data_IF_967460345791
#
_entry.id   IF_967460345791
#
_cell.length_a   1.000
_cell.length_b   1.000
_cell.length_c   1.000
_cell.angle_alpha   90.00
_cell.angle_beta   90.00
_cell.angle_gamma   90.00
#
_symmetry.space_group_name_H-M   'P 1'
#
loop_
_entity.id
_entity.type
_entity.pdbx_description
1 polymer ?
#
# COMPACT_ATOMS: atom_id res chain seq x y z
N UNK A 1 -29.80 54.41 32.67
CA UNK A 1 -30.23 52.94 32.68
C UNK A 1 -28.62 52.03 32.60
N UNK A 2 -28.46 51.75 33.45
CA UNK A 2 -26.85 50.91 32.96
C UNK A 2 -27.46 49.56 33.30
N UNK A 3 -27.88 48.82 31.83
CA UNK A 3 -27.67 47.33 31.88
C UNK A 3 -26.15 46.47 32.28
N UNK A 4 -26.25 45.96 33.55
CA UNK A 4 -25.39 45.34 33.73
C UNK A 4 -24.99 43.97 33.04
N UNK A 5 -24.15 43.45 31.98
CA UNK A 5 -24.52 42.27 31.54
C UNK A 5 -24.80 41.25 31.98
N UNK A 6 -25.36 40.42 32.02
CA UNK A 6 -25.77 39.08 32.69
C UNK A 6 -24.63 37.66 32.64
N UNK A 7 -24.63 37.69 33.20
CA UNK A 7 -23.09 36.88 33.76
C UNK A 7 -23.39 35.60 33.10
N UNK A 8 -24.83 35.31 32.53
CA UNK A 8 -24.96 33.70 31.47
C UNK A 8 -24.18 33.82 29.95
N UNK A 9 -23.90 35.22 29.58
CA UNK A 9 -23.00 35.84 28.26
C UNK A 9 -21.67 35.61 28.16
N UNK A 10 -21.08 35.91 29.59
CA UNK A 10 -19.67 36.05 29.56
C UNK A 10 -19.11 34.52 29.71
N UNK A 11 -20.03 33.74 30.04
CA UNK A 11 -19.41 32.09 30.25
C UNK A 11 -19.69 31.32 28.86
N UNK A 12 -20.47 31.82 27.82
CA UNK A 12 -20.01 31.17 26.74
C UNK A 12 -19.00 31.75 25.95
N UNK A 13 -18.64 33.07 26.02
CA UNK A 13 -17.38 33.81 25.31
C UNK A 13 -16.11 33.55 25.64
N UNK A 14 -16.13 33.45 27.38
CA UNK A 14 -14.52 32.72 28.06
C UNK A 14 -14.22 31.50 27.49
N UNK A 15 -15.48 30.45 27.37
CA UNK A 15 -15.09 29.40 27.04
C UNK A 15 -14.81 28.83 25.76
N UNK A 16 -14.92 30.24 24.62
CA UNK A 16 -14.92 30.09 23.17
C UNK A 16 -13.35 30.42 22.64
N UNK A 17 -12.92 31.55 23.94
CA UNK A 17 -11.52 32.08 24.00
C UNK A 17 -10.72 30.82 24.80
N UNK A 18 -10.84 30.37 25.76
CA UNK A 18 -10.16 29.28 25.90
C UNK A 18 -9.90 28.05 25.27
N UNK A 19 -11.04 27.60 24.41
CA UNK A 19 -10.95 26.60 23.43
C UNK A 19 -10.19 27.01 22.52
N UNK A 20 -10.29 28.73 22.01
CA UNK A 20 -9.22 29.09 21.28
C UNK A 20 -7.81 28.82 21.05
N UNK A 21 -7.39 29.50 22.33
CA UNK A 21 -6.08 29.70 22.86
C UNK A 21 -5.49 28.47 23.06
N UNK A 22 -6.16 27.03 23.25
CA UNK A 22 -6.41 25.50 23.53
C UNK A 22 -5.68 25.07 22.37
N UNK A 23 -6.77 25.29 21.24
CA UNK A 23 -6.20 24.97 19.83
C UNK A 23 -5.13 25.63 19.40
N UNK A 24 -5.02 26.73 19.32
CA UNK A 24 -4.44 27.38 18.93
C UNK A 24 -2.23 27.10 19.50
N UNK A 25 -2.43 26.40 20.74
CA UNK A 25 -1.33 26.13 21.47
C UNK A 25 -1.32 24.51 21.43
N UNK A 26 -2.58 24.20 20.99
CA UNK A 26 -2.24 22.19 20.33
C UNK A 26 -1.61 22.81 19.10
N UNK A 27 -2.59 23.09 17.80
CA UNK A 27 -1.97 22.67 17.09
C UNK A 27 0.14 23.45 16.80
N UNK A 28 0.55 24.56 17.49
CA UNK A 28 1.68 24.91 16.98
C UNK A 28 2.34 23.78 17.97
N UNK A 29 1.90 23.40 18.83
CA UNK A 29 3.07 22.38 19.73
C UNK A 29 3.18 20.67 18.61
N UNK A 30 2.10 20.60 17.78
CA UNK A 30 1.86 19.22 16.94
C UNK A 30 2.80 19.78 15.94
N UNK A 31 2.87 21.56 15.04
CA UNK A 31 3.52 21.57 14.15
C UNK A 31 5.17 21.45 14.64
N UNK A 32 5.90 22.01 15.95
CA UNK A 32 6.83 21.45 16.39
C UNK A 32 7.30 20.17 16.47
N UNK A 33 6.27 19.39 16.92
CA UNK A 33 6.63 17.89 17.01
C UNK A 33 7.24 17.31 15.88
N UNK A 34 6.67 17.92 14.80
CA UNK A 34 7.36 17.17 13.80
C UNK A 34 8.76 16.95 13.56
N UNK A 35 9.42 16.19 13.58
CA UNK A 35 10.99 16.27 12.91
C UNK A 35 11.49 16.89 11.71
N UNK A 36 12.34 17.86 11.62
CA UNK A 36 12.70 18.81 10.53
C UNK A 36 13.72 18.09 9.97
N UNK A 37 14.47 18.57 8.93
CA UNK A 37 15.34 17.87 7.99
C UNK A 37 16.86 16.97 8.64
N UNK A 38 17.52 18.03 9.47
CA UNK A 38 18.45 17.29 10.55
C UNK A 38 18.57 16.08 11.15
N UNK A 39 16.91 15.98 11.84
CA UNK A 39 16.47 15.09 12.77
C UNK A 39 16.51 13.22 11.68
N UNK A 40 16.12 14.13 10.47
CA UNK A 40 15.84 12.95 9.18
C UNK A 40 17.01 12.43 8.43
N UNK A 41 18.18 13.97 8.61
CA UNK A 41 19.25 13.50 8.14
C UNK A 41 20.07 12.51 9.34
N UNK A 42 20.10 12.64 10.21
CA UNK A 42 20.41 11.70 11.62
C UNK A 42 19.49 10.67 11.61
N UNK A 43 18.35 10.29 11.46
CA UNK A 43 17.62 9.23 11.06
C UNK A 43 18.23 8.14 10.39
N UNK A 44 18.43 9.05 9.33
CA UNK A 44 19.07 8.14 7.65
C UNK A 44 20.35 7.52 8.11
N UNK A 45 21.27 8.40 8.54
CA UNK A 45 22.79 7.57 8.93
C UNK A 45 22.71 6.78 9.95
N UNK A 46 22.01 6.33 10.43
CA UNK A 46 21.29 5.31 11.40
C UNK A 46 21.19 3.71 10.32
N UNK A 47 20.50 4.05 9.24
CA UNK A 47 19.48 3.05 8.61
C UNK A 47 20.96 2.93 7.63
N UNK A 48 21.42 3.95 6.86
CA UNK A 48 22.87 3.81 6.10
C UNK A 48 24.13 2.86 6.81
N UNK A 49 24.07 3.29 7.93
CA UNK A 49 24.68 2.49 8.59
C UNK A 49 24.84 0.85 8.90
N UNK A 50 24.05 0.47 8.59
CA UNK A 50 23.63 -0.88 8.85
C UNK A 50 22.48 -1.86 7.54
N UNK A 51 21.93 -0.78 6.73
CA UNK A 51 21.49 -1.28 5.64
C UNK A 51 22.34 -2.36 4.91
N UNK A 52 21.45 -3.02 4.55
CA UNK A 52 21.58 -4.35 2.86
C UNK A 52 21.07 -4.23 1.81
N UNK A 53 22.02 -4.53 0.49
CA UNK A 53 20.49 -4.53 -0.63
C UNK A 53 19.59 -5.90 0.06
N UNK A 54 18.14 -5.88 -0.62
CA UNK A 54 17.49 -6.17 0.12
C UNK A 54 16.81 -6.20 1.15
N UNK A 55 17.15 -5.09 1.70
CA UNK A 55 16.72 -4.75 3.19
C UNK A 55 15.52 -3.39 2.57
N UNK A 56 13.98 -3.82 3.05
CA UNK A 56 13.03 -2.70 2.81
C UNK A 56 12.77 -2.08 3.96
N UNK A 57 12.76 -0.70 3.16
CA UNK A 57 12.62 0.61 4.28
C UNK A 57 11.49 1.01 3.97
N UNK A 58 10.44 1.19 4.86
CA UNK A 58 9.23 1.77 5.40
C UNK A 58 9.25 3.01 5.99
N UNK A 59 7.71 3.66 6.29
CA UNK A 59 7.75 5.28 6.88
C UNK A 59 6.17 5.02 7.52
N UNK A 60 6.80 5.04 8.55
CA UNK A 60 5.29 5.24 9.31
C UNK A 60 4.95 6.69 9.75
N UNK A 61 3.75 7.78 10.14
CA UNK A 61 2.85 7.03 9.73
C UNK A 61 3.02 6.99 7.56
N UNK A 62 2.57 6.54 6.78
CA UNK A 62 2.47 6.60 5.65
C UNK A 62 2.83 7.41 4.66
N UNK A 63 1.71 8.94 4.87
CA UNK A 63 2.32 9.94 4.24
C UNK A 63 3.42 10.60 4.97
N UNK A 64 4.62 10.74 5.67
CA UNK A 64 5.62 10.66 5.87
C UNK A 64 6.70 10.05 4.69
N UNK A 65 6.07 9.40 4.27
CA UNK A 65 6.78 8.18 2.70
C UNK A 65 7.76 9.33 2.18
N UNK A 66 7.24 10.63 1.59
CA UNK A 66 7.74 11.53 0.74
C UNK A 66 9.20 12.21 1.20
N UNK A 67 8.79 12.44 2.57
CA UNK A 67 10.50 12.96 3.44
C UNK A 67 11.13 11.60 3.46
N UNK A 68 10.49 10.86 4.36
CA UNK A 68 11.73 9.69 4.01
C UNK A 68 12.31 9.44 2.81
N UNK A 69 11.75 9.40 1.43
CA UNK A 69 12.56 8.51 0.31
C UNK A 69 13.46 9.87 -0.27
N UNK A 70 13.15 11.66 1.07
CA UNK A 70 14.12 12.61 0.86
C UNK A 70 15.38 12.44 0.79
N UNK A 71 15.64 11.38 2.10
CA UNK A 71 16.73 11.39 2.34
C UNK A 71 17.47 10.09 2.41
N UNK A 72 16.30 8.99 2.23
CA UNK A 72 16.72 7.69 2.29
C UNK A 72 16.24 6.67 0.58
N UNK A 73 15.75 7.81 -0.32
CA UNK A 73 15.74 7.07 -1.59
C UNK A 73 16.84 6.96 -2.71
N UNK A 74 17.68 6.90 -2.23
CA UNK A 74 18.99 6.19 -3.24
C UNK A 74 19.24 4.78 -2.42
N UNK A 75 18.75 4.10 -1.21
CA UNK A 75 18.50 2.78 -0.77
C UNK A 75 17.72 2.03 -1.56
N UNK A 76 16.33 2.70 -1.72
CA UNK A 76 14.85 2.16 -2.25
C UNK A 76 14.97 2.05 -3.46
N UNK A 77 15.11 1.05 -3.95
CA UNK A 77 15.24 0.66 -5.25
C UNK A 77 13.42 0.98 -6.01
N UNK A 78 12.99 1.01 -6.93
CA UNK A 78 11.63 1.51 -7.71
C UNK A 78 11.19 0.40 -7.46
N UNK A 79 11.07 -1.32 -7.78
CA UNK A 79 11.05 -2.04 -7.79
C UNK A 79 10.37 -2.72 -5.81
N UNK A 80 11.35 -2.11 -4.51
CA UNK A 80 10.85 -1.96 -3.48
C UNK A 80 9.89 -0.85 -3.28
N UNK A 81 9.80 0.22 -3.78
CA UNK A 81 9.30 1.28 -3.14
C UNK A 81 7.68 0.55 -4.01
N UNK A 82 7.81 0.12 -5.24
CA UNK A 82 6.61 -0.21 -5.85
C UNK A 82 6.11 -2.11 -5.68
N UNK A 83 6.61 -2.39 -4.46
CA UNK A 83 6.32 -3.78 -3.79
C UNK A 83 4.90 -4.37 -4.22
N UNK A 84 4.56 -5.51 -4.43
CA UNK A 84 3.32 -6.29 -3.79
C UNK A 84 2.54 -6.26 -2.32
N UNK A 85 3.96 -6.58 -1.85
CA UNK A 85 3.55 -6.97 -0.36
C UNK A 85 4.97 -6.38 0.46
N UNK A 86 5.35 -6.74 1.79
CA UNK A 86 6.55 -7.13 2.28
C UNK A 86 6.85 -8.42 2.94
N UNK A 87 6.05 -9.34 2.36
CA UNK A 87 6.14 -10.68 2.45
C UNK A 87 7.52 -11.41 2.35
N UNK A 88 8.04 -10.88 1.05
CA UNK A 88 9.44 -11.11 0.41
C UNK A 88 10.87 -10.69 1.40
N UNK A 89 10.26 -9.75 2.48
CA UNK A 89 11.54 -9.24 2.91
C UNK A 89 12.11 -9.61 4.24
N UNK A 90 13.50 -10.37 4.45
CA UNK A 90 14.23 -10.85 5.79
C UNK A 90 14.13 -9.85 6.60
N UNK A 91 14.62 -8.43 6.46
CA UNK A 91 14.84 -7.23 6.96
C UNK A 91 13.92 -6.31 6.90
N UNK A 92 13.43 -5.66 7.83
CA UNK A 92 12.80 -4.24 7.35
C UNK A 92 13.15 -3.16 8.66
N UNK A 93 13.85 -1.89 7.87
CA UNK A 93 13.80 -1.00 8.34
C UNK A 93 12.39 0.10 8.43
N UNK A 94 11.97 0.41 9.54
CA UNK A 94 11.07 1.25 9.69
C UNK A 94 11.50 2.69 10.51
N UNK A 95 11.22 3.90 10.12
CA UNK A 95 11.44 5.00 10.32
C UNK A 95 9.94 5.45 11.01
N UNK A 96 9.76 6.19 11.84
CA UNK A 96 8.23 6.24 12.64
C UNK A 96 8.63 7.93 13.07
N UNK A 97 7.16 8.58 12.98
CA UNK A 97 7.35 9.56 14.07
C UNK A 97 6.19 9.57 14.53
N UNK A 98 5.91 10.10 16.10
CA UNK A 98 4.71 9.94 16.92
C UNK A 98 4.28 8.97 17.12
N UNK A 99 5.39 8.26 17.34
CA UNK A 99 4.44 6.55 18.00
C UNK A 99 3.93 5.79 16.78
N UNK A 100 3.78 6.44 15.55
CA UNK A 100 2.97 5.83 14.73
C UNK A 100 3.99 4.31 14.30
N UNK A 101 3.16 3.22 13.54
CA UNK A 101 3.47 1.95 13.04
C UNK A 101 3.14 1.61 11.82
N UNK A 102 4.33 1.12 10.47
CA UNK A 102 3.66 0.72 9.67
C UNK A 102 3.00 -1.21 9.64
N UNK A 103 2.07 -1.07 8.68
CA UNK A 103 1.39 -1.96 8.63
C UNK A 103 2.59 -3.56 8.62
N UNK A 104 3.90 -2.97 7.82
CA UNK A 104 4.31 -4.22 7.39
C UNK A 104 5.45 -4.55 8.64
N UNK A 105 5.03 -3.91 9.89
CA UNK A 105 5.87 -4.50 10.95
C UNK A 105 4.80 -5.10 11.88
N UNK A 106 3.54 -4.82 11.57
CA UNK A 106 2.59 -5.77 12.46
C UNK A 106 2.96 -6.92 13.36
N UNK A 107 2.84 -6.91 14.47
CA UNK A 107 2.90 -8.34 15.04
C UNK A 107 4.35 -8.54 15.32
N UNK A 108 5.39 -7.90 14.52
CA UNK A 108 7.00 -7.86 14.88
C UNK A 108 7.78 -7.26 15.79
N UNK A 109 8.38 -7.78 16.47
CA UNK A 109 8.94 -7.41 17.32
C UNK A 109 10.36 -6.69 17.00
N UNK A 110 10.93 -5.14 17.40
CA UNK A 110 12.12 -5.27 16.58
C UNK A 110 13.16 -5.51 17.52
N UNK A 111 14.39 -5.67 16.84
CA UNK A 111 15.52 -6.48 16.94
C UNK A 111 16.26 -4.83 16.95
N UNK A 112 15.98 -3.60 16.69
CA UNK A 112 17.01 -2.63 16.86
C UNK A 112 15.81 -1.36 17.25
N UNK A 113 15.47 -0.35 18.40
CA UNK A 113 14.88 0.51 18.15
C UNK A 113 15.73 1.56 18.96
N UNK A 114 15.66 2.93 18.04
CA UNK A 114 16.27 3.97 18.71
C UNK A 114 15.49 5.29 18.19
N UNK A 115 15.49 6.56 19.08
CA UNK A 115 15.08 7.45 19.13
C UNK A 115 15.89 8.33 18.45
N UNK A 116 16.20 9.47 17.75
CA UNK A 116 16.79 10.45 17.27
C UNK A 116 15.76 11.51 16.62
N UNK A 117 16.22 12.55 17.39
CA UNK A 117 15.80 13.96 17.43
C UNK A 117 13.79 13.54 16.93
N UNK A 118 13.26 12.60 17.71
CA UNK A 118 12.27 12.57 17.55
C UNK A 118 11.35 11.65 16.32
N UNK A 119 12.56 11.36 15.75
CA UNK A 119 11.80 10.25 14.82
C UNK A 119 12.77 8.71 15.10
N UNK A 120 11.62 7.60 15.32
CA UNK A 120 12.22 6.54 15.72
C UNK A 120 12.55 5.28 14.68
N UNK A 121 13.50 4.87 14.66
CA UNK A 121 14.42 3.80 14.08
C UNK A 121 13.88 2.42 14.42
N UNK A 122 13.61 1.90 13.99
CA UNK A 122 13.32 0.42 14.22
C UNK A 122 13.88 -0.79 13.21
N UNK A 123 14.26 -1.86 13.17
CA UNK A 123 14.92 -2.30 12.77
C UNK A 123 14.03 -4.08 13.05
N UNK A 124 13.70 -4.46 11.93
CA UNK A 124 12.73 -6.01 11.88
C UNK A 124 13.60 -6.95 11.37
N UNK A 125 13.32 -8.62 12.04
CA UNK A 125 14.03 -9.62 10.82
C UNK A 125 12.56 -10.36 11.31
N UNK A 126 12.18 -11.52 10.09
CA UNK A 126 11.82 -12.61 9.84
C UNK A 126 12.03 -13.80 8.71
N UNK A 127 11.37 -15.02 9.14
CA UNK A 127 11.82 -15.79 7.55
C UNK A 127 10.61 -14.99 6.53
N UNK A 128 11.24 -14.44 5.55
CA UNK A 128 10.74 -14.63 4.01
C UNK A 128 9.77 -15.32 3.51
N UNK A 129 9.15 -15.44 2.54
CA UNK A 129 8.37 -16.36 2.02
C UNK A 129 8.98 -16.62 1.08
N UNK A 130 8.87 -18.06 0.62
CA UNK A 130 9.41 -18.46 -0.32
C UNK A 130 8.27 -18.43 -1.86
N UNK A 131 8.80 -17.77 -2.42
CA UNK A 131 7.84 -17.43 -4.22
C UNK A 131 8.43 -18.69 -4.74
N UNK A 132 7.39 -19.53 -5.09
CA UNK A 132 7.83 -20.04 -6.16
C UNK A 132 7.29 -19.61 -8.24
N UNK A 133 6.07 -18.75 -8.38
CA UNK A 133 6.00 -18.19 -9.20
C UNK A 133 5.19 -16.41 -9.13
N UNK A 134 5.45 -15.71 -9.89
CA UNK A 134 5.07 -14.31 -9.83
C UNK A 134 4.59 -14.47 -11.09
N UNK A 135 3.02 -13.80 -10.90
CA UNK A 135 2.57 -13.94 -12.62
C UNK A 135 2.81 -12.67 -12.98
N UNK A 136 3.56 -11.78 -12.60
CA UNK A 136 4.22 -10.70 -13.34
C UNK A 136 5.29 -10.83 -14.04
N UNK A 137 6.24 -11.92 -14.09
CA UNK A 137 7.39 -12.39 -14.86
C UNK A 137 7.06 -13.01 -15.11
N UNK A 138 5.49 -13.70 -15.82
CA UNK A 138 4.85 -14.74 -16.55
C UNK A 138 4.14 -14.00 -17.47
N UNK A 139 3.82 -12.80 -17.85
CA UNK A 139 3.21 -12.34 -18.69
C UNK A 139 3.45 -12.39 -20.41
N UNK A 140 4.20 -13.07 -20.52
CA UNK A 140 4.68 -13.83 -21.95
C UNK A 140 3.83 -14.67 -22.27
N UNK A 141 3.18 -14.83 -23.25
CA UNK A 141 2.60 -15.96 -23.38
C UNK A 141 1.39 -16.64 -22.88
N UNK A 142 1.27 -15.67 -22.15
CA UNK A 142 -0.88 -15.41 -21.16
C UNK A 142 -1.99 -15.86 -22.84
N UNK A 143 -3.11 -16.45 -22.28
CA UNK A 143 -4.41 -16.33 -23.25
C UNK A 143 -5.22 -15.35 -22.37
N UNK A 144 -5.52 -14.47 -23.68
CA UNK A 144 -6.77 -13.37 -23.30
C UNK A 144 -7.86 -13.70 -24.13
N UNK A 145 -8.67 -13.32 -23.33
CA UNK A 145 -10.23 -13.44 -23.84
C UNK A 145 -10.89 -12.40 -23.65
N UNK A 146 -12.17 -11.86 -23.87
CA UNK A 146 -12.97 -10.98 -23.66
C UNK A 146 -12.50 -9.99 -24.50
N UNK A 147 -13.28 -8.72 -24.42
CA UNK A 147 -12.89 -7.45 -24.69
C UNK A 147 -12.62 -6.26 -23.91
N UNK A 148 -11.17 -5.47 -24.31
CA UNK A 148 -10.68 -4.66 -23.09
C UNK A 148 -10.41 -3.49 -24.48
N UNK A 149 -10.16 -2.50 -23.59
CA UNK A 149 -9.72 -1.07 -24.18
C UNK A 149 -8.17 -0.87 -24.03
N UNK A 150 -7.82 -2.02 -22.73
CA UNK A 150 -6.12 -1.87 -22.85
C UNK A 150 -5.90 -3.26 -21.95
N UNK A 151 -4.76 -3.50 -22.15
CA UNK A 151 -4.13 -4.55 -21.70
C UNK A 151 -4.14 -5.81 -21.84
N UNK A 152 -3.83 -6.76 -21.32
CA UNK A 152 -2.80 -7.18 -19.72
C UNK A 152 -1.49 -6.01 -20.19
N UNK A 153 -0.69 -5.58 -19.43
CA UNK A 153 0.42 -4.68 -19.53
C UNK A 153 1.16 -4.68 -18.60
N UNK A 154 2.31 -4.78 -18.23
CA UNK A 154 2.65 -4.28 -16.66
C UNK A 154 3.27 -3.18 -16.71
N UNK A 155 3.20 -2.80 -15.76
CA UNK A 155 3.05 -1.26 -15.51
C UNK A 155 3.43 -0.85 -14.00
N UNK A 156 4.11 0.32 -14.05
CA UNK A 156 4.61 1.25 -12.45
C UNK A 156 3.15 1.86 -12.76
N UNK A 157 2.29 1.18 -11.31
CA UNK A 157 0.98 2.43 -11.52
C UNK A 157 0.66 2.72 -10.06
N UNK A 158 -0.05 3.96 -9.32
CA UNK A 158 -0.42 4.49 -8.68
C UNK A 158 -1.51 3.69 -8.44
N UNK A 159 -1.88 3.12 -7.41
CA UNK A 159 -3.01 2.45 -6.36
C UNK A 159 -3.20 2.67 -4.82
N UNK A 160 -4.40 3.65 -4.60
CA UNK A 160 -4.13 4.11 -3.38
C UNK A 160 -3.08 5.34 -2.65
N UNK A 161 -2.94 5.92 -3.49
CA UNK A 161 -1.13 6.77 -3.27
C UNK A 161 -0.52 6.20 -3.08
N UNK A 162 -0.53 5.04 -3.00
CA UNK A 162 1.17 4.27 -3.46
C UNK A 162 1.40 3.94 -5.06
N UNK A 163 2.76 3.40 -4.96
CA UNK A 163 3.36 2.82 -6.38
C UNK A 163 3.22 1.42 -6.24
N UNK A 164 2.91 0.97 -7.29
CA UNK A 164 2.31 -1.08 -7.49
C UNK A 164 2.94 -1.21 -8.68
N UNK A 165 4.14 -2.15 -8.85
CA UNK A 165 4.26 -2.40 -9.84
C UNK A 165 3.56 -4.17 -10.29
N UNK A 166 2.80 -3.71 -11.39
CA UNK A 166 0.99 -4.54 -11.24
C UNK A 166 0.89 -5.11 -13.13
N UNK A 167 0.36 -5.75 -13.55
CA UNK A 167 -0.90 -6.45 -14.75
C UNK A 167 -1.64 -5.22 -14.93
N UNK A 168 -1.80 -4.34 -15.52
CA UNK A 168 -3.06 -3.50 -16.09
C UNK A 168 -3.68 -4.11 -16.85
N UNK A 169 -5.11 -4.18 -16.34
CA UNK A 169 -6.05 -4.70 -17.20
C UNK A 169 -7.52 -3.31 -17.09
N UNK A 170 -7.78 -2.77 -18.37
CA UNK A 170 -8.80 -1.83 -18.74
C UNK A 170 -10.27 -2.64 -19.52
N UNK A 171 -11.23 -3.59 -18.54
CA UNK A 171 -12.40 -4.27 -19.79
C UNK A 171 -12.63 -3.23 -19.82
N UNK A 172 -13.99 -3.45 -21.13
CA UNK A 172 -14.72 -2.68 -21.42
C UNK A 172 -16.19 -3.26 -20.53
N UNK A 173 -17.34 -2.02 -20.41
CA UNK A 173 -18.31 -1.82 -19.53
C UNK A 173 -18.91 -3.62 -19.74
N UNK A 174 -19.70 -4.36 -18.80
CA UNK A 174 -19.92 -5.24 -18.72
C UNK A 174 -19.30 -6.53 -19.41
N UNK A 175 -18.43 -6.16 -20.14
CA UNK A 175 -17.22 -7.30 -20.48
C UNK A 175 -15.91 -7.66 -20.05
N UNK A 176 -16.18 -8.99 -18.88
CA UNK A 176 -15.01 -9.29 -18.33
C UNK A 176 -14.32 -9.51 -19.34
N UNK A 177 -12.90 -9.82 -18.81
CA UNK A 177 -11.53 -9.82 -19.56
C UNK A 177 -11.07 -11.17 -18.42
N UNK A 178 -10.67 -12.27 -18.98
CA UNK A 178 -9.83 -13.51 -18.33
C UNK A 178 -8.28 -13.45 -19.38
N UNK A 179 -7.37 -13.63 -18.45
CA UNK A 179 -6.15 -13.69 -18.61
C UNK A 179 -5.57 -14.89 -17.55
N UNK A 180 -5.25 -15.80 -18.60
CA UNK A 180 -5.06 -17.16 -18.11
C UNK A 180 -3.04 -17.03 -18.07
N UNK A 181 -3.18 -17.47 -17.19
CA UNK A 181 -1.37 -18.17 -17.36
C UNK A 181 -1.21 -19.72 -17.09
N UNK A 182 -0.62 -19.52 -17.97
CA UNK A 182 -0.69 -21.48 -18.31
C UNK A 182 0.48 -21.98 -17.42
N UNK A 183 0.49 -23.37 -16.42
CA UNK A 183 1.10 -24.06 -16.12
C UNK A 183 1.84 -23.11 -15.28
N UNK A 184 1.31 -22.75 -14.50
CA UNK A 184 1.90 -21.87 -13.12
C UNK A 184 2.39 -23.01 -12.03
N UNK A 185 4.02 -22.82 -11.65
CA UNK A 185 4.19 -23.63 -10.23
C UNK A 185 3.58 -23.21 -9.13
N UNK A 186 2.61 -23.86 -8.53
CA UNK A 186 1.80 -23.45 -7.63
C UNK A 186 2.49 -24.39 -6.27
N UNK A 187 2.35 -23.62 -4.98
CA UNK A 187 2.81 -23.91 -3.65
C UNK A 187 1.61 -24.42 -2.75
N UNK A 188 1.48 -23.66 -1.60
CA UNK A 188 0.67 -23.65 -0.42
C UNK A 188 -0.61 -22.51 -0.79
N UNK A 189 -0.02 -21.60 -1.20
CA UNK A 189 -1.08 -20.58 -1.15
C UNK A 189 -0.41 -20.00 -2.43
N UNK A 190 -1.31 -18.96 -2.96
CA UNK A 190 -1.53 -18.08 -3.93
C UNK A 190 -2.08 -16.65 -3.18
N UNK A 191 -1.33 -16.10 -3.28
CA UNK A 191 -1.81 -14.51 -2.61
C UNK A 191 -1.38 -13.50 -3.79
N UNK A 192 -2.42 -12.24 -3.74
CA UNK A 192 -2.53 -11.40 -4.84
C UNK A 192 -2.86 -10.17 -4.41
N UNK A 193 -2.46 -9.28 -5.03
CA UNK A 193 -3.28 -7.74 -4.66
C UNK A 193 -4.14 -7.16 -5.58
N UNK A 194 -4.84 -6.58 -5.60
CA UNK A 194 -5.47 -5.91 -6.97
C UNK A 194 -6.18 -4.41 -6.20
N UNK A 195 -6.14 -3.13 -6.80
CA UNK A 195 -6.76 -2.09 -6.85
C UNK A 195 -7.11 -1.35 -8.16
N UNK A 196 -7.83 -0.22 -8.35
CA UNK A 196 -8.22 0.77 -9.30
C UNK A 196 -6.59 1.48 -9.27
N UNK A 197 -6.36 2.00 -10.60
CA UNK A 197 -5.20 2.70 -10.65
C UNK A 197 -6.15 3.65 -10.92
N UNK A 198 -4.85 4.99 -11.41
CA UNK A 198 -4.90 6.31 -11.21
C UNK A 198 -6.02 7.30 -10.46
N UNK A 199 -5.52 7.97 -9.82
CA UNK A 199 -6.09 9.05 -8.81
C UNK A 199 -7.68 9.66 -9.82
N UNK A 200 -7.22 9.73 -10.98
CA UNK A 200 -8.27 11.09 -11.43
C UNK A 200 -9.51 9.87 -12.29
N UNK A 201 -9.31 8.98 -12.98
CA UNK A 201 -10.45 8.06 -12.97
C UNK A 201 -10.59 7.14 -11.86
N UNK A 202 -10.53 7.47 -11.06
CA UNK A 202 -11.38 6.94 -9.73
C UNK A 202 -11.61 7.86 -8.95
N UNK A 203 -11.66 9.21 -9.27
CA UNK A 203 -12.51 10.12 -8.17
C UNK A 203 -13.70 10.31 -8.70
N UNK A 204 -14.01 10.44 -10.16
CA UNK A 204 -15.13 10.64 -10.90
C UNK A 204 -16.33 9.86 -10.91
N UNK A 205 -16.21 8.57 -10.84
CA UNK A 205 -16.72 7.51 -10.94
C UNK A 205 -16.77 6.39 -9.32
N UNK A 206 -17.33 5.97 -8.79
CA UNK A 206 -17.52 5.18 -7.96
C UNK A 206 -17.50 3.65 -8.04
N UNK A 207 -18.07 3.04 -9.20
CA UNK A 207 -18.75 2.24 -9.72
C UNK A 207 -17.27 1.06 -9.85
N UNK A 208 -17.22 0.22 -8.39
CA UNK A 208 -16.32 -1.35 -8.41
C UNK A 208 -15.23 -1.93 -9.38
N UNK A 209 -14.45 -1.95 -9.60
CA UNK A 209 -13.87 -3.16 -10.31
C UNK A 209 -14.30 -4.64 -9.65
N UNK A 210 -14.02 -5.80 -10.16
CA UNK A 210 -13.73 -6.99 -9.75
C UNK A 210 -12.93 -7.71 -10.36
N UNK A 211 -12.16 -8.56 -9.25
CA UNK A 211 -11.25 -9.63 -9.54
C UNK A 211 -11.53 -10.79 -9.14
N UNK A 212 -11.63 -11.66 -9.86
CA UNK A 212 -12.05 -13.53 -9.82
C UNK A 212 -10.60 -14.31 -10.33
N UNK A 213 -10.16 -15.18 -9.60
CA UNK A 213 -8.96 -16.05 -9.30
C UNK A 213 -9.74 -17.48 -9.75
N UNK A 214 -9.67 -18.27 -10.68
CA UNK A 214 -9.73 -19.46 -11.20
C UNK A 214 -8.32 -20.11 -10.84
N UNK A 215 -8.23 -21.42 -10.29
CA UNK A 215 -7.03 -22.45 -10.66
C UNK A 215 -8.12 -23.37 -11.61
N UNK A 216 -7.17 -23.86 -12.50
CA UNK A 216 -7.70 -25.07 -13.10
C UNK A 216 -9.65 -25.23 -13.13
N UNK A 217 -9.62 -23.93 -13.48
CA UNK A 217 -11.39 -23.63 -13.60
C UNK A 217 -12.22 -23.35 -12.11
N UNK A 218 -11.48 -23.43 -11.29
CA UNK A 218 -11.86 -23.54 -9.99
C UNK A 218 -11.89 -22.09 -8.89
N UNK A 219 -12.97 -21.63 -8.90
CA UNK A 219 -13.29 -19.95 -8.52
C UNK A 219 -12.25 -20.41 -7.14
N UNK A 220 -11.20 -19.54 -6.60
CA UNK A 220 -10.31 -19.98 -5.60
C UNK A 220 -10.15 -18.11 -4.84
N UNK A 221 -10.93 -17.87 -5.58
CA UNK A 221 -10.90 -16.10 -4.80
C UNK A 221 -11.83 -15.00 -5.98
N UNK A 222 -12.41 -14.10 -4.74
CA UNK A 222 -13.15 -13.01 -5.78
C UNK A 222 -13.30 -11.63 -4.82
N UNK A 223 -13.29 -11.22 -5.53
CA UNK A 223 -12.83 -9.14 -4.59
C UNK A 223 -13.58 -8.50 -5.58
N UNK A 224 -13.72 -7.37 -4.20
CA UNK A 224 -14.13 -6.30 -5.26
C UNK A 224 -13.11 -4.84 -5.08
N UNK A 225 -12.98 -4.02 -6.40
CA UNK A 225 -11.95 -3.01 -5.47
C UNK A 225 -13.17 -1.43 -5.99
N UNK A 226 -12.94 -1.10 -4.49
CA UNK A 226 -13.44 0.17 -4.27
C UNK A 226 -12.47 1.22 -4.61
N UNK A 227 -13.00 2.48 -5.06
CA UNK A 227 -12.20 3.91 -5.02
C UNK A 227 -11.17 4.13 -3.96
N UNK A 228 -12.23 3.66 -2.49
CA UNK A 228 -10.78 4.24 -1.30
C UNK A 228 -10.09 3.31 -0.99
N UNK A 229 -10.44 1.47 -1.48
CA UNK A 229 -10.11 0.73 -0.78
C UNK A 229 -8.61 0.31 -0.82
N UNK A 230 -7.95 1.33 -2.02
CA UNK A 230 -6.24 1.03 -1.97
C UNK A 230 -5.94 -0.10 -2.68
N UNK A 231 -5.05 -0.65 -1.86
CA UNK A 231 -4.42 -2.26 -2.50
C UNK A 231 -4.88 -3.38 -1.78
N UNK A 232 -6.08 -3.75 -2.25
CA UNK A 232 -6.69 -5.01 -1.33
C UNK A 232 -6.07 -6.20 -1.87
N UNK A 233 -5.77 -7.61 -0.67
CA UNK A 233 -5.56 -8.56 -0.74
C UNK A 233 -6.58 -9.64 -0.66
N UNK A 234 -6.22 -10.45 -1.37
CA UNK A 234 -6.74 -11.55 -1.71
C UNK A 234 -5.99 -12.37 -1.67
N UNK A 235 -6.27 -13.93 -1.12
CA UNK A 235 -5.48 -15.29 -1.04
C UNK A 235 -6.85 -16.42 -1.16
N UNK A 236 -5.91 -17.55 -1.66
CA UNK A 236 -6.37 -19.03 -1.84
C UNK A 236 -5.07 -20.29 -1.32
N UNK A 237 -5.83 -21.14 -0.17
CA UNK A 237 -4.73 -22.01 -0.21
C UNK A 237 -4.66 -22.87 -1.71
N UNK A 238 -3.41 -23.52 -1.86
CA UNK A 238 -3.55 -23.93 -3.08
C UNK A 238 -2.94 -25.20 -3.05
N UNK A 239 -2.84 -26.55 -4.10
CA UNK A 239 -2.06 -27.90 -3.82
C UNK A 239 -0.42 -27.32 -4.94
N UNK A 240 0.19 -27.93 -3.88
CA UNK A 240 1.68 -28.22 -4.71
C UNK A 240 1.41 -28.82 -6.24
N UNK A 241 2.05 -28.05 -7.03
CA UNK A 241 2.31 -28.90 -8.38
C UNK A 241 2.39 -27.67 -9.66
N UNK A 242 1.39 -27.84 -10.86
CA UNK A 242 1.21 -26.99 -11.56
C UNK A 242 -0.44 -26.89 -11.92
N UNK A 243 -0.82 -25.88 -12.67
CA UNK A 243 -2.26 -25.33 -13.12
C UNK A 243 -2.58 -24.50 -14.01
N UNK A 244 -3.25 -24.30 -14.61
CA UNK A 244 -3.46 -23.06 -15.23
C UNK A 244 -4.13 -21.94 -14.12
N UNK A 245 -3.48 -20.50 -13.86
CA UNK A 245 -4.06 -19.71 -13.33
C UNK A 245 -4.73 -18.69 -14.23
N UNK A 246 -6.16 -18.29 -13.62
CA UNK A 246 -7.21 -17.04 -14.64
C UNK A 246 -7.29 -16.50 -13.45
N UNK A 247 -6.95 -15.10 -13.90
CA UNK A 247 -7.66 -13.90 -13.58
C UNK A 247 -8.47 -13.65 -14.57
N UNK A 248 -10.24 -12.94 -14.05
CA UNK A 248 -10.85 -12.71 -14.75
C UNK A 248 -11.37 -11.33 -14.07
N UNK A 249 -11.19 -9.91 -15.12
CA UNK A 249 -11.45 -8.89 -14.52
C UNK A 249 -12.33 -8.10 -15.19
N UNK A 250 -13.81 -7.78 -14.45
CA UNK A 250 -14.69 -6.61 -14.88
C UNK A 250 -14.33 -5.98 -14.20
N UNK A 251 -15.56 -4.55 -14.94
CA UNK A 251 -15.92 -3.41 -14.48
C UNK A 251 -17.21 -3.22 -15.68
N UNK A 252 -18.60 -2.70 -14.81
CA UNK A 252 -19.63 -1.74 -14.97
C UNK A 252 -19.28 -0.37 -15.89
N UNK A 253 -17.98 0.04 -15.33
CA UNK A 253 -18.06 1.49 -16.03
C UNK A 253 -16.94 1.61 -16.86
N UNK A 254 -16.96 2.48 -17.62
CA UNK A 254 -15.89 2.78 -18.96
C UNK A 254 -14.48 3.08 -17.97
N UNK A 255 -13.26 2.52 -18.72
CA UNK A 255 -12.15 3.62 -18.16
C UNK A 255 -11.71 2.63 -17.04
N UNK A 256 -12.27 1.48 -16.06
CA UNK A 256 -11.29 0.73 -15.34
C UNK A 256 -9.94 0.24 -15.85
N UNK A 257 -9.28 1.10 -14.63
CA UNK A 257 -7.55 0.80 -14.52
C UNK A 257 -7.86 -0.31 -12.99
N UNK A 258 -7.91 -1.68 -13.85
CA UNK A 258 -7.45 -2.18 -12.73
C UNK A 258 -6.02 -3.04 -12.98
N UNK A 259 -5.44 -2.89 -12.02
CA UNK A 259 -4.15 -3.04 -11.68
C UNK A 259 -4.25 -4.14 -10.63
N UNK A 260 -3.20 -5.41 -11.14
CA UNK A 260 -3.15 -6.32 -9.83
C UNK A 260 -1.96 -6.89 -10.17
N UNK A 261 -1.33 -7.85 -8.84
CA UNK A 261 -0.41 -8.28 -8.58
C UNK A 261 -0.13 -9.90 -8.12
N UNK A 262 0.09 -11.37 -8.12
CA UNK A 262 -0.18 -12.49 -7.41
C UNK A 262 1.38 -12.88 -7.43
N UNK A 263 1.25 -13.90 -6.95
CA UNK A 263 2.42 -14.74 -6.34
C UNK A 263 2.15 -16.04 -5.57
N UNK A 264 2.70 -17.32 -5.93
CA UNK A 264 2.33 -18.41 -5.41
C UNK A 264 3.53 -18.67 -4.29
N UNK A 265 3.49 -19.76 -3.13
CA UNK A 265 4.41 -18.95 -2.15
C UNK A 265 4.42 -20.56 -1.79
N UNK A 266 5.33 -20.77 -1.07
CA UNK A 266 5.55 -22.05 -0.28
C UNK A 266 5.30 -21.87 1.36
#
# INVERSE_FOLDING_TARGET
>A
MSSRPSPIIAVPALLLLVVSLWEVCATRRAAHAVPGDPAWHAAAAVVRAEHRPGDLIVFAPAWNDPVGRLHLGDLIAIDDAARMDAARYARIWELSIRGARAPETAGLTPIVEREVDGVTVRRFERTPVSVLADVRERLVGVRVEGTRARGPTLELAEVGFAPHRCILVVPNPGAPVRVTFPAVPLGTELVGYAGLADVFTRRDIRVPGRIQVEIDDVVVADTHLGVDDGWVRFAAPTRPGTADVTFTISAEAANRQVCFAAETRR
#
